data_IF_302390835835
#
_entry.id   IF_302390835835
#
_cell.length_a   1.000
_cell.length_b   1.000
_cell.length_c   1.000
_cell.angle_alpha   90.00
_cell.angle_beta   90.00
_cell.angle_gamma   90.00
#
_symmetry.space_group_name_H-M   'P 1'
#
loop_
_entity.id
_entity.type
_entity.pdbx_description
1 polymer ?
#
# COMPACT_ATOMS: atom_id res chain seq x y z
N UNK A 1 -6.81 13.32 -25.17
CA UNK A 1 -6.23 11.30 -24.88
C UNK A 1 -6.29 11.63 -23.19
N UNK A 2 -7.49 10.75 -22.87
CA UNK A 2 -7.34 10.64 -21.44
C UNK A 2 -6.26 10.96 -20.11
N UNK A 3 -6.45 10.72 -19.38
CA UNK A 3 -5.40 10.41 -18.30
C UNK A 3 -5.35 9.15 -18.16
N UNK A 4 -6.19 8.46 -18.12
CA UNK A 4 -5.94 6.97 -17.92
C UNK A 4 -5.30 6.49 -19.15
N UNK A 5 -4.98 6.86 -20.54
CA UNK A 5 -4.37 6.46 -21.88
C UNK A 5 -2.66 7.05 -20.92
N UNK A 6 -2.80 8.25 -20.47
CA UNK A 6 -1.71 8.67 -20.24
C UNK A 6 -0.81 7.69 -19.01
N UNK A 7 -1.32 6.98 -18.36
CA UNK A 7 -1.03 6.04 -16.75
C UNK A 7 -0.48 4.74 -17.72
N UNK A 8 -1.54 4.28 -18.89
CA UNK A 8 -1.36 3.16 -19.20
C UNK A 8 0.03 3.36 -20.25
N UNK A 9 -0.08 4.35 -20.98
CA UNK A 9 1.62 4.66 -21.82
C UNK A 9 2.56 5.04 -20.85
N UNK A 10 2.77 5.59 -19.44
CA UNK A 10 3.84 5.49 -18.53
C UNK A 10 3.96 3.92 -17.84
N UNK A 11 2.78 3.12 -17.86
CA UNK A 11 2.35 1.54 -17.59
C UNK A 11 3.71 1.11 -18.24
N UNK A 12 3.35 1.38 -19.98
CA UNK A 12 4.18 0.43 -20.98
C UNK A 12 5.53 0.72 -20.91
N UNK A 13 5.85 1.94 -20.88
CA UNK A 13 7.18 2.32 -20.74
C UNK A 13 8.10 2.44 -19.96
N UNK A 14 7.42 1.98 -18.44
CA UNK A 14 8.17 1.26 -17.22
C UNK A 14 8.35 -0.02 -17.27
N UNK A 15 7.74 -0.84 -18.60
CA UNK A 15 7.93 -2.12 -19.27
C UNK A 15 6.94 -3.15 -18.19
N UNK A 16 5.48 -2.67 -17.92
CA UNK A 16 4.61 -3.17 -17.36
C UNK A 16 3.81 -3.84 -18.12
N UNK A 17 3.89 -5.35 -17.72
CA UNK A 17 2.93 -5.63 -19.10
C UNK A 17 1.03 -6.23 -17.88
N UNK A 18 0.67 -7.47 -19.09
CA UNK A 18 -0.63 -8.31 -18.09
C UNK A 18 0.12 -9.06 -17.04
N UNK A 19 -0.67 -9.04 -15.79
CA UNK A 19 -0.78 -9.65 -14.41
C UNK A 19 0.57 -9.41 -13.86
N UNK A 20 1.34 -8.20 -13.94
CA UNK A 20 2.10 -8.00 -13.44
C UNK A 20 1.99 -6.85 -11.85
N UNK A 21 2.31 -6.66 -10.92
CA UNK A 21 2.27 -6.42 -9.69
C UNK A 21 2.11 -4.84 -9.65
N UNK A 22 1.36 -4.08 -9.22
CA UNK A 22 0.92 -3.28 -9.28
C UNK A 22 0.28 -2.43 -7.75
N UNK A 23 1.32 -1.95 -6.78
CA UNK A 23 0.41 -1.39 -5.12
C UNK A 23 0.28 -0.10 -5.92
N UNK A 24 -1.36 -0.52 -5.22
CA UNK A 24 -2.76 0.63 -5.69
C UNK A 24 -3.34 1.12 -4.15
N UNK A 25 -3.42 2.68 -4.22
CA UNK A 25 -3.67 3.48 -2.92
C UNK A 25 -5.14 4.48 -3.65
N UNK A 26 -6.24 4.09 -3.23
CA UNK A 26 -6.79 5.12 -3.52
C UNK A 26 -7.83 5.59 -2.00
N UNK A 27 -7.45 7.33 -2.52
CA UNK A 27 -8.04 8.14 -1.64
C UNK A 27 -9.14 8.83 -1.98
N UNK A 28 -10.28 8.10 -1.98
CA UNK A 28 -11.42 9.18 -2.68
C UNK A 28 -11.37 10.91 -2.97
N UNK A 29 -11.50 11.27 -2.08
CA UNK A 29 -11.11 12.96 -1.98
C UNK A 29 -9.86 13.49 -2.42
N UNK A 30 -8.83 12.73 -2.68
CA UNK A 30 -7.55 13.09 -3.09
C UNK A 30 -7.22 12.64 -4.13
N UNK A 31 -7.40 11.62 -4.99
CA UNK A 31 -6.89 10.66 -5.66
C UNK A 31 -6.68 9.47 -5.84
N UNK A 32 -5.60 9.05 -7.12
CA UNK A 32 -5.20 7.17 -6.85
C UNK A 32 -3.68 7.37 -6.63
N UNK A 33 -2.58 6.43 -6.22
CA UNK A 33 -1.47 6.07 -6.91
C UNK A 33 -1.24 4.95 -6.94
N UNK A 34 -0.06 4.37 -8.00
CA UNK A 34 0.70 3.53 -8.02
C UNK A 34 2.03 3.83 -7.62
N UNK A 35 2.38 2.53 -7.38
CA UNK A 35 3.80 2.32 -7.23
C UNK A 35 4.11 0.81 -7.73
N UNK A 36 5.51 0.31 -8.00
CA UNK A 36 6.45 -0.68 -8.83
C UNK A 36 7.39 -0.51 -8.45
N UNK A 37 8.62 -1.51 -8.66
CA UNK A 37 9.57 -1.94 -8.21
C UNK A 37 10.38 -0.44 -8.76
N UNK A 38 10.32 0.57 -9.67
CA UNK A 38 11.37 1.24 -9.74
C UNK A 38 10.40 2.43 -10.23
N UNK A 39 9.28 3.06 -9.52
CA UNK A 39 8.91 3.81 -9.94
C UNK A 39 7.60 3.95 -9.43
N UNK A 40 6.88 4.89 -9.40
CA UNK A 40 5.67 5.18 -8.59
C UNK A 40 4.71 6.90 -9.47
N UNK A 41 3.56 7.40 -9.41
CA UNK A 41 2.86 7.86 -9.87
C UNK A 41 1.28 8.65 -9.25
N UNK A 42 1.29 9.37 -9.17
CA UNK A 42 -0.49 9.51 -8.33
C UNK A 42 -1.14 10.48 -9.91
N UNK A 43 -2.40 10.20 -9.50
CA UNK A 43 -3.42 10.74 -9.93
C UNK A 43 -4.12 11.56 -9.21
N UNK A 44 -4.28 13.43 -9.19
CA UNK A 44 -4.94 13.71 -8.48
C UNK A 44 -6.26 13.41 -8.70
N UNK A 45 -8.32 13.66 -7.46
CA UNK A 45 -9.07 12.99 -8.14
C UNK A 45 -9.21 14.83 -8.86
N UNK A 46 -9.01 15.57 -9.21
CA UNK A 46 -9.47 16.74 -9.98
C UNK A 46 -8.60 16.67 -10.89
N UNK A 47 -8.03 15.56 -11.71
CA UNK A 47 -7.51 15.46 -12.75
C UNK A 47 -8.26 14.29 -13.53
N UNK A 48 -8.51 13.33 -12.81
CA UNK A 48 -9.41 12.07 -13.19
C UNK A 48 -10.11 11.79 -12.01
N UNK A 49 -10.99 10.57 -12.30
CA UNK A 49 -11.85 9.59 -11.28
C UNK A 49 -10.86 8.24 -11.15
N UNK A 50 -10.42 8.38 -9.97
CA UNK A 50 -9.79 7.29 -9.51
C UNK A 50 -10.28 6.15 -10.04
N UNK A 51 -11.73 5.54 -10.10
CA UNK A 51 -12.33 4.51 -10.15
C UNK A 51 -12.23 4.13 -11.83
N UNK A 52 -12.87 5.04 -12.77
CA UNK A 52 -12.36 4.90 -14.49
C UNK A 52 -11.30 4.91 -14.64
N UNK A 53 -10.06 5.21 -14.09
CA UNK A 53 -8.77 4.82 -14.15
C UNK A 53 -8.01 3.42 -14.30
N UNK A 54 -8.37 2.93 -12.61
CA UNK A 54 -8.04 1.73 -12.27
C UNK A 54 -9.04 0.81 -12.69
N UNK A 55 -10.24 0.95 -13.08
CA UNK A 55 -11.17 0.14 -14.54
C UNK A 55 -9.96 0.09 -15.82
N UNK A 56 -9.29 1.09 -16.68
CA UNK A 56 -8.98 0.90 -17.75
C UNK A 56 -8.05 -0.14 -17.28
N UNK A 57 -7.33 0.55 -16.24
CA UNK A 57 -5.73 -0.56 -16.30
C UNK A 57 -6.50 -2.20 -15.76
N UNK A 58 -7.46 -2.22 -15.13
CA UNK A 58 -8.14 -3.81 -15.05
C UNK A 58 -8.29 -4.07 -16.22
N UNK A 59 -8.67 -3.47 -17.23
CA UNK A 59 -9.04 -4.13 -18.45
C UNK A 59 -8.03 -4.20 -19.22
N UNK A 60 -7.01 -3.45 -19.17
CA UNK A 60 -6.04 -3.54 -19.97
C UNK A 60 -4.91 -4.35 -19.77
N UNK A 61 -4.41 -4.04 -18.82
CA UNK A 61 -3.18 -4.81 -17.96
C UNK A 61 -3.95 -6.18 -17.17
N UNK A 62 -5.03 -6.11 -16.35
CA UNK A 62 -5.61 -6.88 -15.78
C UNK A 62 -4.43 -7.47 -14.06
N UNK A 63 -3.68 -6.27 -13.92
CA UNK A 63 -2.56 -6.21 -12.71
C UNK A 63 -2.99 -7.39 -11.38
N UNK A 64 -1.85 -7.50 -11.00
CA UNK A 64 -1.93 -8.33 -9.38
C UNK A 64 -1.89 -7.27 -8.66
N UNK A 65 -2.65 -6.53 -8.28
CA UNK A 65 -2.94 -5.27 -7.10
C UNK A 65 -2.27 -5.83 -5.93
N UNK A 66 -1.09 -4.75 -5.61
CA UNK A 66 -0.73 -4.54 -3.98
C UNK A 66 -1.55 -3.82 -3.26
N UNK A 67 -2.49 -4.18 -2.20
CA UNK A 67 -3.42 -3.03 -1.34
C UNK A 67 -2.77 -3.45 -0.34
N UNK A 68 -3.20 -2.31 0.77
CA UNK A 68 -2.78 -2.63 2.44
C UNK A 68 -4.16 -3.30 3.03
N UNK A 69 -5.15 -3.28 2.09
CA UNK A 69 -6.25 -3.78 2.61
C UNK A 69 -7.32 -4.23 1.87
N UNK A 70 -8.34 -4.30 2.50
CA UNK A 70 -9.48 -4.72 1.31
C UNK A 70 -10.69 -3.84 1.17
N UNK A 71 -9.79 -2.25 2.12
CA UNK A 71 -11.03 -1.50 1.90
C UNK A 71 -10.90 -0.65 0.46
N UNK A 72 -9.50 -0.69 0.27
CA UNK A 72 -9.77 0.04 -1.29
C UNK A 72 -10.61 -0.83 -2.26
N UNK A 73 -10.67 -2.39 -2.38
CA UNK A 73 -11.59 -3.29 -3.24
C UNK A 73 -12.63 -2.74 -3.06
N UNK A 74 -12.85 -2.57 -1.52
CA UNK A 74 -14.78 -1.79 -0.98
C UNK A 74 -14.79 -0.74 -2.15
N UNK A 75 -14.01 0.05 -1.94
CA UNK A 75 -14.13 1.86 -2.60
C UNK A 75 -13.91 1.40 -4.15
N UNK A 76 -13.73 0.45 -5.21
CA UNK A 76 -13.60 0.60 -6.18
C UNK A 76 -14.76 -0.27 -6.82
N UNK A 77 -15.33 -1.23 -5.48
CA UNK A 77 -16.85 -1.95 -5.97
C UNK A 77 -17.62 -1.08 -6.28
N UNK A 78 -17.75 -0.16 -5.23
CA UNK A 78 -19.00 0.90 -4.79
C UNK A 78 -19.14 1.50 -6.14
N UNK A 79 -17.86 1.79 -6.64
CA UNK A 79 -17.75 2.77 -8.09
C UNK A 79 -18.16 1.79 -9.04
N UNK A 80 -17.98 0.46 -9.11
CA UNK A 80 -18.47 -0.35 -10.54
C UNK A 80 -17.27 -1.11 -10.72
N UNK A 81 -16.57 -0.90 -10.35
CA UNK A 81 -14.98 -1.57 -10.86
C UNK A 81 -14.65 -2.90 -9.94
N UNK A 82 -14.57 -3.75 -10.49
CA UNK A 82 -13.92 -5.38 -10.16
C UNK A 82 -12.99 -5.55 -10.13
N UNK A 83 -11.87 -5.41 -9.39
CA UNK A 83 -10.11 -6.10 -9.76
C UNK A 83 -10.08 -7.88 -9.58
N UNK A 84 -9.66 -8.20 -10.68
CA UNK A 84 -9.62 -9.60 -10.26
C UNK A 84 -8.69 -10.71 -9.41
N UNK A 85 -7.30 -9.82 -9.19
CA UNK A 85 -6.60 -10.84 -8.24
C UNK A 85 -5.18 -9.28 -7.76
N UNK A 86 -5.20 -9.97 -6.21
CA UNK A 86 -4.71 -8.95 -5.53
C UNK A 86 -3.76 -9.87 -4.79
N UNK A 87 -2.88 -8.75 -4.25
CA UNK A 87 -2.12 -9.15 -3.07
C UNK A 87 -2.26 -8.48 -1.62
N UNK A 88 -3.10 -8.26 -1.05
CA UNK A 88 -3.82 -8.29 0.37
C UNK A 88 -2.55 -8.03 1.24
N UNK A 89 -1.76 -7.36 1.90
CA UNK A 89 -0.59 -6.86 2.48
C UNK A 89 -1.19 -7.73 4.16
N UNK A 90 -2.54 -7.29 4.59
CA UNK A 90 -2.57 -7.51 5.95
C UNK A 90 -3.16 -9.03 5.86
N UNK A 91 -3.89 -9.35 4.91
CA UNK A 91 -3.77 -10.85 4.71
C UNK A 91 -2.78 -12.07 4.27
N UNK A 92 -1.56 -11.42 3.95
CA UNK A 92 -0.52 -11.82 3.63
C UNK A 92 0.17 -12.30 4.78
N UNK A 93 -0.14 -10.91 5.83
CA UNK A 93 0.47 -10.75 7.07
C UNK A 93 0.25 -11.80 8.12
N UNK A 94 -0.82 -11.81 8.15
CA UNK A 94 -2.01 -13.04 8.91
C UNK A 94 -1.34 -14.40 8.69
N UNK A 95 -0.94 -14.46 6.95
CA UNK A 95 -0.28 -15.55 6.92
C UNK A 95 1.08 -15.97 7.14
N UNK A 96 1.37 -15.21 7.25
CA UNK A 96 3.24 -14.84 7.78
C UNK A 96 3.57 -15.17 9.08
N UNK A 97 2.62 -14.45 10.18
CA UNK A 97 3.18 -13.85 11.62
C UNK A 97 1.83 -14.67 12.49
N UNK A 98 0.84 -15.01 11.80
CA UNK A 98 -0.19 -15.50 12.76
C UNK A 98 -0.80 -14.27 13.28
N UNK A 99 -2.02 -14.47 14.12
CA UNK A 99 -2.78 -13.81 14.71
C UNK A 99 -3.67 -12.72 13.80
N UNK A 100 -4.87 -11.90 14.50
CA UNK A 100 -5.39 -11.18 13.77
C UNK A 100 -5.33 -9.35 13.34
N UNK A 101 -4.55 -9.33 13.86
CA UNK A 101 -3.94 -7.95 14.09
C UNK A 101 -3.08 -7.84 12.87
N UNK A 102 -3.69 -7.27 11.92
CA UNK A 102 -2.82 -6.80 10.65
C UNK A 102 -2.88 -4.99 10.30
N UNK A 103 -3.15 -4.22 11.11
CA UNK A 103 -2.95 -3.06 10.99
C UNK A 103 -1.36 -2.14 10.41
N UNK A 104 -1.69 -1.45 9.46
CA UNK A 104 -0.33 -0.94 8.69
C UNK A 104 0.82 -1.01 9.39
N UNK A 105 0.63 -0.45 10.78
CA UNK A 105 2.03 -0.44 11.46
C UNK A 105 2.52 -1.46 12.06
N UNK A 106 1.38 -2.30 12.60
CA UNK A 106 1.94 -3.74 13.13
C UNK A 106 2.47 -4.54 11.96
N UNK A 107 2.27 -4.75 10.68
CA UNK A 107 2.92 -5.02 9.60
C UNK A 107 3.97 -4.56 9.53
N UNK A 108 4.50 -3.27 9.48
CA UNK A 108 5.34 -2.96 9.10
C UNK A 108 6.75 -3.19 9.94
N UNK A 109 5.82 -2.90 11.19
CA UNK A 109 6.73 -2.91 12.65
C UNK A 109 7.37 -4.69 12.27
N UNK A 110 6.60 -5.75 12.48
CA UNK A 110 6.84 -7.14 12.23
C UNK A 110 7.86 -7.35 10.89
N UNK A 111 7.54 -6.66 9.62
CA UNK A 111 8.48 -6.88 8.36
C UNK A 111 9.87 -6.85 8.76
N UNK A 112 10.00 -5.35 9.39
CA UNK A 112 11.46 -5.02 10.23
C UNK A 112 11.61 -5.18 11.01
N UNK A 113 11.37 -6.35 11.91
CA UNK A 113 12.06 -6.40 13.15
C UNK A 113 11.98 -5.46 14.05
N UNK A 114 10.66 -4.81 14.47
CA UNK A 114 10.38 -3.76 15.82
C UNK A 114 9.69 -4.06 16.38
N UNK A 115 9.73 -3.44 17.78
CA UNK A 115 8.80 -3.95 18.85
C UNK A 115 8.05 -3.54 18.28
N UNK A 116 7.14 -4.66 18.93
CA UNK A 116 5.42 -4.53 18.94
C UNK A 116 4.92 -3.54 19.60
N UNK A 117 5.60 -3.46 20.99
CA UNK A 117 4.97 -2.65 22.07
C UNK A 117 5.72 -1.23 22.22
N UNK A 118 6.62 -0.54 21.33
CA UNK A 118 6.90 0.67 21.09
C UNK A 118 6.08 1.43 19.90
N UNK A 119 4.97 0.58 19.12
CA UNK A 119 4.28 1.51 18.22
C UNK A 119 3.98 2.65 18.79
N UNK A 120 3.95 3.39 17.63
CA UNK A 120 3.29 4.70 17.68
C UNK A 120 2.29 4.70 17.99
N UNK A 121 1.47 5.12 19.62
CA UNK A 121 -0.06 5.23 19.47
C UNK A 121 -1.04 6.71 19.26
N UNK A 122 -1.63 6.84 18.29
CA UNK A 122 -2.73 8.53 18.23
C UNK A 122 -2.59 8.47 19.06
N UNK A 123 -2.13 9.50 19.71
CA UNK A 123 -2.67 10.17 21.04
C UNK A 123 -4.17 10.98 20.93
N UNK A 124 -5.01 11.19 21.62
CA UNK A 124 -5.78 11.95 21.48
C UNK A 124 -5.20 13.66 19.83
N UNK A 125 -6.56 13.77 19.58
CA UNK A 125 -5.62 14.60 18.65
C UNK A 125 -5.82 15.74 19.64
N UNK A 126 -4.57 16.55 20.02
CA UNK A 126 -4.21 17.84 20.87
C UNK A 126 -4.17 18.68 19.26
N UNK A 127 -5.38 19.77 19.63
CA UNK A 127 -5.60 21.00 18.68
C UNK A 127 -3.66 21.82 18.70
N UNK A 128 -2.82 21.41 19.52
CA UNK A 128 -1.52 21.73 19.97
C UNK A 128 -0.72 20.60 19.47
N UNK A 129 -0.79 19.90 18.62
CA UNK A 129 0.48 19.08 18.78
C UNK A 129 1.11 19.56 17.58
N UNK A 130 2.41 20.28 18.12
CA UNK A 130 3.09 20.79 17.18
C UNK A 130 4.25 19.75 16.49
N UNK A 131 4.43 19.38 15.44
CA UNK A 131 4.99 18.35 14.29
C UNK A 131 6.75 18.68 15.20
N UNK A 132 7.20 17.46 15.95
CA UNK A 132 8.52 17.95 16.52
C UNK A 132 9.31 18.02 15.59
N UNK A 133 10.42 19.69 15.53
CA UNK A 133 11.14 19.84 15.22
C UNK A 133 12.39 19.50 14.47
N UNK A 134 13.02 18.36 15.46
CA UNK A 134 13.99 17.41 15.16
C UNK A 134 13.57 16.13 14.06
N UNK A 135 12.01 16.37 13.50
CA UNK A 135 11.51 15.73 12.77
C UNK A 135 11.88 15.83 11.37
N UNK A 136 12.72 15.07 10.44
CA UNK A 136 13.54 15.15 8.81
C UNK A 136 12.68 15.71 7.73
N UNK A 137 11.40 15.35 8.31
CA UNK A 137 10.54 14.99 6.82
C UNK A 137 9.01 14.86 7.36
N UNK A 138 8.18 16.35 7.38
CA UNK A 138 6.73 16.42 7.77
C UNK A 138 6.32 15.78 7.26
N UNK A 139 6.22 15.22 5.66
CA UNK A 139 5.63 14.35 4.57
C UNK A 139 6.28 12.82 4.81
N UNK A 140 7.41 12.70 5.32
CA UNK A 140 7.82 11.66 5.61
C UNK A 140 6.96 10.71 6.72
N UNK A 141 6.72 9.06 5.57
CA UNK A 141 5.64 8.09 6.34
C UNK A 141 6.21 7.82 7.89
N UNK A 142 7.88 7.53 7.97
CA UNK A 142 8.67 7.02 8.95
C UNK A 142 9.05 8.10 9.86
N UNK A 143 9.35 6.86 11.13
CA UNK A 143 9.74 8.12 12.80
C UNK A 143 11.53 7.54 12.42
N UNK A 144 12.11 8.48 13.16
CA UNK A 144 13.73 8.44 12.81
C UNK A 144 14.09 7.08 13.70
N UNK A 145 13.11 6.02 14.49
CA UNK A 145 13.60 4.97 15.42
C UNK A 145 12.86 3.60 13.96
N UNK A 146 12.58 4.43 12.93
CA UNK A 146 11.95 3.23 12.09
C UNK A 146 10.64 2.58 11.78
N UNK A 147 9.40 3.09 12.81
CA UNK A 147 8.66 2.89 12.90
C UNK A 147 7.68 4.06 11.97
N UNK A 148 6.69 3.11 11.42
CA UNK A 148 5.16 3.66 10.41
C UNK A 148 5.02 5.08 11.76
N UNK A 149 4.85 6.13 10.99
CA UNK A 149 3.88 7.20 12.11
C UNK A 149 2.69 6.81 12.16
N UNK A 150 2.27 7.60 13.48
CA UNK A 150 0.53 7.39 13.91
C UNK A 150 -0.21 7.94 13.25
N UNK A 151 -0.28 8.75 12.56
CA UNK A 151 -0.78 9.76 11.71
C UNK A 151 -1.21 8.63 10.35
N UNK A 152 0.50 8.57 9.73
CA UNK A 152 -0.16 7.45 8.44
C UNK A 152 -0.73 5.95 8.80
N UNK A 153 -0.64 5.83 9.84
CA UNK A 153 -1.80 4.53 10.58
C UNK A 153 -3.25 4.61 10.46
N UNK A 154 -3.47 5.71 10.84
CA UNK A 154 -4.50 6.37 10.83
C UNK A 154 -4.95 7.47 9.84
N UNK A 155 -4.98 6.98 8.70
CA UNK A 155 -5.30 7.61 7.50
C UNK A 155 -4.87 8.89 7.02
N UNK A 156 -3.86 9.47 7.67
CA UNK A 156 -3.07 10.41 7.04
C UNK A 156 -2.45 10.91 6.37
N UNK A 157 -1.87 9.50 5.28
CA UNK A 157 -1.59 9.57 3.92
C UNK A 157 -2.34 9.46 3.06
N UNK A 158 -3.85 10.11 2.99
CA UNK A 158 -4.50 10.46 2.67
C UNK A 158 -5.19 12.04 2.54
N UNK A 159 -4.06 12.49 2.99
CA UNK A 159 -4.06 14.41 3.27
C UNK A 159 -3.64 14.83 1.72
N UNK A 160 -2.91 14.27 0.71
CA UNK A 160 -2.37 14.85 -0.27
C UNK A 160 -2.15 14.36 -1.27
N UNK A 161 -1.61 14.72 -2.76
CA UNK A 161 -1.16 13.52 -3.39
C UNK A 161 0.35 12.75 -3.40
N UNK A 162 1.19 13.95 -2.66
CA UNK A 162 2.42 13.42 -3.08
C UNK A 162 2.28 12.20 -1.36
N UNK A 163 1.63 12.52 -0.13
CA UNK A 163 1.36 11.11 0.61
C UNK A 163 0.65 9.90 -0.07
N UNK A 164 -0.30 10.40 -0.32
CA UNK A 164 -0.92 8.61 -1.52
C UNK A 164 -0.15 7.96 -2.35
N UNK A 165 0.84 9.10 -2.77
CA UNK A 165 2.51 8.17 -3.64
C UNK A 165 2.80 7.58 -2.80
N UNK A 166 3.51 8.08 -1.72
CA UNK A 166 3.98 7.41 -0.40
C UNK A 166 3.62 6.14 -0.43
N UNK A 167 2.31 6.75 -0.28
CA UNK A 167 1.80 5.23 0.63
C UNK A 167 1.61 3.91 -0.15
N UNK A 168 1.16 4.27 -1.74
CA UNK A 168 1.87 3.20 -2.75
C UNK A 168 3.08 2.45 -2.78
N UNK A 169 3.98 3.74 -2.70
CA UNK A 169 5.52 2.88 -2.61
C UNK A 169 5.96 2.15 -1.38
N UNK A 170 5.42 2.93 0.02
CA UNK A 170 5.44 1.86 1.07
C UNK A 170 4.55 0.52 0.58
N UNK A 171 3.59 0.45 0.25
CA UNK A 171 2.69 -0.97 -0.38
C UNK A 171 3.49 -1.78 -0.91
N UNK A 172 4.16 -1.27 -1.92
CA UNK A 172 5.19 -2.23 -2.70
C UNK A 172 6.38 -2.77 -2.08
N UNK A 173 7.26 -1.84 -1.03
CA UNK A 173 8.19 -2.41 -0.54
C UNK A 173 7.76 -3.56 0.70
N UNK A 174 6.70 -3.27 1.25
CA UNK A 174 6.30 -4.23 2.53
C UNK A 174 5.74 -5.35 0.98
N UNK A 175 5.40 -5.76 0.19
CA UNK A 175 4.87 -6.73 -0.64
C UNK A 175 6.27 -7.53 -1.21
N UNK A 176 7.35 -6.67 -1.14
CA UNK A 176 8.63 -7.09 -1.67
C UNK A 176 9.10 -7.95 -0.71
N UNK A 177 8.90 -7.53 0.66
CA UNK A 177 9.55 -8.23 2.03
C UNK A 177 8.57 -9.09 2.10
N UNK A 178 7.58 -8.99 2.26
CA UNK A 178 6.81 -10.47 2.36
C UNK A 178 6.81 -11.49 1.25
N UNK A 179 7.59 -11.16 -0.21
CA UNK A 179 7.63 -12.24 -0.96
C UNK A 179 8.78 -12.90 -0.87
N UNK A 180 9.75 -12.24 0.05
CA UNK A 180 10.79 -12.74 0.53
C UNK A 180 10.85 -13.79 1.45
N UNK A 181 10.07 -13.23 2.58
CA UNK A 181 9.68 -14.29 3.55
C UNK A 181 8.93 -15.30 3.48
N UNK A 182 8.07 -15.32 2.47
CA UNK A 182 7.30 -16.53 1.93
C UNK A 182 7.90 -17.30 1.12
N UNK A 183 8.97 -16.96 0.12
CA UNK A 183 10.10 -17.74 -0.09
C UNK A 183 10.91 -18.92 0.79
N UNK A 184 11.11 -17.83 2.06
CA UNK A 184 12.11 -18.37 2.46
C UNK A 184 11.29 -19.73 3.46
N UNK A 185 9.74 -19.29 4.10
CA UNK A 185 9.20 -20.13 4.18
C UNK A 185 9.20 -21.49 3.42
N UNK A 186 8.82 -21.56 2.40
CA UNK A 186 8.67 -22.13 1.27
C UNK A 186 10.03 -23.19 1.22
N UNK A 187 11.20 -23.18 1.60
CA UNK A 187 12.43 -23.69 1.46
C UNK A 187 12.46 -24.77 3.09
N UNK A 188 11.92 -24.00 4.07
CA UNK A 188 11.90 -24.76 5.14
C UNK A 188 11.23 -26.53 4.96
N UNK A 189 12.14 -27.30 5.42
CA UNK A 189 11.48 -29.14 5.04
C UNK A 189 9.84 -29.05 5.95
N UNK A 190 8.72 -29.38 5.49
CA UNK A 190 7.57 -29.66 5.93
C UNK A 190 7.51 -30.76 6.76
N UNK A 191 7.00 -30.45 7.87
CA UNK A 191 6.57 -31.29 9.10
C UNK A 191 5.75 -32.75 8.29
N UNK A 192 6.04 -33.88 8.15
CA UNK A 192 5.03 -34.38 7.20
C UNK A 192 3.82 -35.15 8.11
N UNK A 193 2.46 -34.92 7.11
CA UNK A 193 1.74 -34.65 7.90
C UNK A 193 1.34 -36.28 9.05
N UNK A 194 1.30 -36.23 10.15
CA UNK A 194 0.91 -37.91 10.20
C UNK A 194 -0.12 -38.26 10.28
N UNK A 195 -0.65 -39.19 9.51
CA UNK A 195 -1.70 -40.01 9.20
C UNK A 195 -2.15 -40.77 10.45
#
# INVERSE_FOLDING_TARGET
>A
MGRADAVLGEMHRAGIGRGDLLALVVAPRVGMALAWAHGSLSVPVADDDPAQVVGQLENALRPRWVVWTNDTATTLVDAGVRVATCWDVAAVNRLLFGGWRSDPASVWARLHDLPLETIPASGPLHLFNQPDPEEPDPDGALRADGHLRADWADGGWAANPGRIRRWAELAWSVHADQTLRLAELAERPRVATTA
#
